data_IF_623253170162
#
_entry.id   IF_623253170162
#
_cell.length_a   1.000
_cell.length_b   1.000
_cell.length_c   1.000
_cell.angle_alpha   90.00
_cell.angle_beta   90.00
_cell.angle_gamma   90.00
#
_symmetry.space_group_name_H-M   'P 1'
#
loop_
_entity.id
_entity.type
_entity.pdbx_description
1 polymer ?
#
# COMPACT_ATOMS: atom_id res chain seq x y z
N UNK A 1 38.12 20.02 -6.93
CA UNK A 1 38.50 20.26 -5.85
C UNK A 1 37.44 20.17 -4.68
N UNK A 2 35.80 20.42 -5.05
CA UNK A 2 34.75 20.25 -4.31
C UNK A 2 34.60 18.71 -3.85
N UNK A 3 34.51 17.71 -4.91
CA UNK A 3 34.69 16.37 -4.87
C UNK A 3 35.23 15.97 -3.77
N UNK A 4 36.68 16.15 -3.67
CA UNK A 4 37.99 15.77 -2.64
C UNK A 4 37.43 16.19 -1.17
N UNK A 5 36.67 17.26 -1.62
CA UNK A 5 36.52 18.07 0.26
C UNK A 5 35.75 16.90 0.53
N UNK A 6 34.22 16.73 -0.25
CA UNK A 6 33.11 15.63 0.12
C UNK A 6 33.48 14.52 0.26
N UNK A 7 34.95 14.29 -0.03
CA UNK A 7 35.34 12.47 -0.06
C UNK A 7 36.15 12.38 1.57
N UNK A 8 36.32 13.22 1.54
CA UNK A 8 37.63 13.38 2.68
C UNK A 8 36.22 13.57 4.29
N UNK A 9 34.97 13.82 4.22
CA UNK A 9 34.14 14.55 5.43
C UNK A 9 34.77 15.84 6.17
N UNK A 10 35.24 16.53 5.34
CA UNK A 10 35.63 18.05 5.69
C UNK A 10 34.78 19.09 5.34
N UNK A 11 33.32 18.53 5.23
CA UNK A 11 32.02 19.44 4.85
C UNK A 11 31.01 19.80 6.20
N UNK A 12 31.20 20.88 6.72
CA UNK A 12 29.69 20.98 7.84
C UNK A 12 28.99 21.48 6.96
N UNK A 13 27.35 21.94 7.83
CA UNK A 13 26.04 22.00 7.53
C UNK A 13 26.32 23.11 6.68
N UNK A 14 26.72 24.57 6.49
CA UNK A 14 27.57 25.72 6.36
C UNK A 14 28.05 25.46 5.08
N UNK A 15 28.82 24.89 4.70
CA UNK A 15 30.05 24.08 3.45
C UNK A 15 29.27 23.92 2.41
N UNK A 16 28.41 22.75 3.31
CA UNK A 16 26.98 21.60 2.58
C UNK A 16 26.18 22.94 1.74
N UNK A 17 25.81 23.83 2.56
CA UNK A 17 24.76 24.74 1.98
C UNK A 17 25.58 25.35 0.69
N UNK A 18 27.01 25.86 1.14
CA UNK A 18 27.66 26.83 0.12
C UNK A 18 28.18 26.17 -1.29
N UNK A 19 28.32 24.54 -0.94
CA UNK A 19 28.61 23.76 -2.47
C UNK A 19 26.99 23.66 -2.98
N UNK A 20 26.38 23.28 -2.19
CA UNK A 20 24.65 23.08 -2.84
C UNK A 20 24.26 24.81 -3.76
N UNK A 21 24.59 25.92 -3.04
CA UNK A 21 24.63 27.45 -3.92
C UNK A 21 25.29 27.08 -5.05
N UNK A 22 26.89 26.49 -4.97
CA UNK A 22 27.53 27.00 -6.07
C UNK A 22 26.73 25.43 -7.31
N UNK A 23 26.44 24.65 -6.48
CA UNK A 23 26.07 23.45 -7.63
C UNK A 23 25.11 24.09 -8.43
N UNK A 24 23.86 25.21 -7.67
CA UNK A 24 22.75 25.31 -8.30
C UNK A 24 23.11 26.75 -9.42
N UNK A 25 23.90 27.40 -9.12
CA UNK A 25 24.51 28.41 -10.15
C UNK A 25 25.12 27.70 -11.33
N UNK A 26 25.83 26.52 -11.44
CA UNK A 26 26.33 25.84 -12.52
C UNK A 26 25.13 24.88 -13.02
N UNK A 27 23.64 24.38 -12.53
CA UNK A 27 22.39 24.50 -13.02
C UNK A 27 22.08 25.31 -13.84
N UNK A 28 21.60 26.47 -13.12
CA UNK A 28 21.03 27.61 -14.06
C UNK A 28 22.20 28.23 -15.48
N UNK A 29 22.77 28.23 -15.72
CA UNK A 29 23.93 27.98 -16.22
C UNK A 29 24.04 26.83 -17.37
N UNK A 30 23.45 25.94 -17.07
CA UNK A 30 23.85 24.71 -18.06
C UNK A 30 25.30 24.28 -18.00
N UNK A 31 25.90 24.14 -17.14
CA UNK A 31 27.39 23.80 -17.53
C UNK A 31 27.83 22.69 -16.60
N UNK A 32 28.10 21.76 -17.27
CA UNK A 32 28.99 20.50 -16.51
C UNK A 32 27.70 19.59 -15.69
N UNK A 33 26.62 19.60 -16.24
CA UNK A 33 24.81 19.27 -15.63
C UNK A 33 25.53 17.54 -14.93
N UNK A 34 26.11 17.03 -15.79
CA UNK A 34 26.12 15.32 -15.25
C UNK A 34 27.22 15.67 -14.37
N UNK A 35 28.19 16.08 -13.99
CA UNK A 35 29.42 16.93 -12.87
C UNK A 35 28.01 17.09 -12.21
N UNK A 36 27.26 18.28 -12.44
CA UNK A 36 26.70 19.03 -11.27
C UNK A 36 25.68 17.69 -10.17
N UNK A 37 25.18 16.48 -11.06
CA UNK A 37 24.34 15.56 -10.69
C UNK A 37 25.27 14.36 -9.80
N UNK A 38 26.34 13.94 -10.21
CA UNK A 38 26.98 13.51 -9.91
C UNK A 38 27.97 13.99 -8.16
N UNK A 39 28.00 15.23 -8.63
CA UNK A 39 28.79 15.79 -7.13
C UNK A 39 27.65 15.91 -6.01
N UNK A 40 26.53 16.74 -6.24
CA UNK A 40 24.90 16.76 -5.21
C UNK A 40 24.89 15.02 -4.83
N UNK A 41 24.83 14.11 -5.89
CA UNK A 41 24.57 12.42 -5.38
C UNK A 41 25.88 12.32 -4.17
N UNK A 42 27.09 12.23 -4.31
CA UNK A 42 28.41 12.14 -3.79
C UNK A 42 28.20 13.17 -2.58
N UNK A 43 27.60 14.39 -2.31
CA UNK A 43 27.42 14.97 -1.41
C UNK A 43 26.43 14.76 -0.27
N UNK A 44 25.65 13.83 -0.83
CA UNK A 44 24.10 13.39 -0.16
C UNK A 44 24.38 12.06 0.38
N UNK A 45 25.17 11.43 -0.55
CA UNK A 45 25.59 9.74 0.04
C UNK A 45 26.75 9.36 1.22
N UNK A 46 27.47 10.93 0.64
CA UNK A 46 28.83 10.77 1.84
C UNK A 46 28.46 11.18 3.34
N UNK A 47 27.52 12.26 3.40
CA UNK A 47 27.62 12.80 4.70
C UNK A 47 25.46 12.79 5.25
N UNK A 48 25.73 12.93 6.03
CA UNK A 48 24.39 13.04 6.78
C UNK A 48 24.02 14.85 7.26
N UNK A 49 25.02 15.52 7.28
CA UNK A 49 24.86 16.59 7.59
C UNK A 49 24.01 17.63 6.39
N UNK A 50 23.56 17.15 5.86
CA UNK A 50 22.11 17.68 4.18
C UNK A 50 21.13 17.00 4.46
N UNK A 51 20.61 18.35 5.64
CA UNK A 51 18.68 17.94 6.18
C UNK A 51 18.16 19.33 5.63
N UNK A 52 16.75 19.46 6.11
CA UNK A 52 15.95 20.88 5.56
C UNK A 52 16.21 21.08 4.47
N UNK A 53 16.01 22.81 3.80
CA UNK A 53 16.29 23.39 2.59
C UNK A 53 17.07 23.01 2.04
N UNK A 54 18.50 22.86 2.33
CA UNK A 54 19.71 22.50 1.91
C UNK A 54 19.58 20.96 0.73
N UNK A 55 18.76 20.41 1.27
CA UNK A 55 18.54 18.55 0.61
C UNK A 55 17.29 19.15 0.16
N UNK A 56 16.30 20.08 0.83
CA UNK A 56 15.29 20.79 -0.67
C UNK A 56 15.27 21.11 -1.56
N UNK A 57 16.81 22.17 -1.55
CA UNK A 57 17.46 22.41 -3.11
C UNK A 57 18.42 21.34 -3.80
N UNK A 58 18.74 20.41 -3.36
CA UNK A 58 19.52 19.42 -3.84
C UNK A 58 18.89 18.73 -4.49
N UNK A 59 17.48 18.40 -3.91
CA UNK A 59 16.59 17.45 -5.01
C UNK A 59 16.07 18.60 -5.53
N UNK A 60 15.56 19.35 -5.61
CA UNK A 60 15.13 20.25 -6.73
C UNK A 60 15.58 20.66 -8.20
N UNK A 61 17.57 20.58 -7.92
CA UNK A 61 18.53 20.50 -8.78
C UNK A 61 18.42 19.29 -9.24
N UNK A 62 18.30 18.28 -8.97
CA UNK A 62 18.23 16.59 -9.75
C UNK A 62 16.87 16.96 -10.22
N UNK A 63 15.37 17.22 -10.06
CA UNK A 63 14.58 17.17 -10.87
C UNK A 63 14.54 18.10 -11.79
N UNK A 64 15.12 19.30 -11.74
CA UNK A 64 14.99 20.27 -12.52
C UNK A 64 15.86 19.76 -13.92
N UNK A 65 17.20 19.05 -13.60
CA UNK A 65 17.84 18.17 -14.54
C UNK A 65 17.25 17.25 -15.01
N UNK A 66 16.46 16.50 -14.13
CA UNK A 66 15.47 15.38 -15.07
C UNK A 66 14.50 16.23 -16.23
N UNK A 67 14.03 17.60 -16.12
CA UNK A 67 13.33 17.51 -17.18
C UNK A 67 14.24 18.61 -17.89
N UNK A 68 15.40 18.29 -18.50
CA UNK A 68 16.01 18.91 -19.35
C UNK A 68 15.83 18.22 -20.98
N UNK A 69 16.35 19.19 -21.86
CA UNK A 69 16.35 18.58 -23.33
C UNK A 69 17.52 17.43 -23.56
N UNK A 70 18.40 16.97 -22.73
CA UNK A 70 19.35 16.05 -23.09
C UNK A 70 19.16 14.95 -22.13
N UNK A 71 18.73 13.90 -23.32
CA UNK A 71 18.03 12.32 -23.01
C UNK A 71 19.28 12.05 -21.64
N UNK A 72 20.66 11.59 -21.86
CA UNK A 72 21.61 11.29 -21.06
C UNK A 72 21.58 12.16 -19.65
N UNK A 73 21.32 13.11 -19.73
CA UNK A 73 21.04 13.92 -17.98
C UNK A 73 19.57 13.75 -17.47
N UNK A 74 18.31 13.59 -18.68
CA UNK A 74 17.25 13.13 -17.66
C UNK A 74 17.08 11.44 -17.31
N UNK A 75 18.11 10.72 -18.51
CA UNK A 75 18.15 9.34 -17.49
C UNK A 75 19.00 9.16 -16.31
N UNK A 76 20.08 9.69 -16.22
CA UNK A 76 20.68 10.16 -15.49
C UNK A 76 20.14 10.43 -14.14
N UNK A 77 19.69 11.77 -14.07
CA UNK A 77 18.78 12.51 -13.24
C UNK A 77 17.88 11.95 -12.74
N UNK A 78 17.06 11.15 -13.32
CA UNK A 78 15.81 10.15 -13.02
C UNK A 78 16.45 9.02 -12.19
N UNK A 79 17.39 8.15 -12.55
CA UNK A 79 18.18 7.11 -11.65
C UNK A 79 18.12 7.79 -10.48
N UNK A 80 19.29 8.68 -10.26
CA UNK A 80 19.88 9.83 -9.13
C UNK A 80 18.61 10.04 -8.33
N UNK A 81 17.72 10.75 -8.85
CA UNK A 81 16.33 10.93 -7.87
C UNK A 81 15.65 9.86 -6.85
N UNK A 82 15.60 8.53 -7.72
CA UNK A 82 15.03 7.44 -7.33
C UNK A 82 16.39 7.00 -6.23
N UNK A 83 17.26 7.37 -6.40
CA UNK A 83 18.35 6.98 -5.14
C UNK A 83 18.00 7.58 -3.94
N UNK A 84 18.21 9.12 -4.35
CA UNK A 84 18.29 10.13 -3.14
C UNK A 84 16.95 9.99 -2.32
N UNK A 85 15.80 9.92 -3.01
CA UNK A 85 14.49 9.92 -2.31
C UNK A 85 14.66 7.85 -1.49
N UNK A 86 14.83 7.29 -1.86
CA UNK A 86 15.10 6.06 -1.01
C UNK A 86 16.08 6.38 0.23
N UNK A 87 17.27 7.20 -0.19
CA UNK A 87 18.23 7.28 0.54
C UNK A 87 17.53 8.64 2.13
N UNK A 88 16.78 8.92 1.52
CA UNK A 88 15.89 10.33 2.60
C UNK A 88 15.25 9.21 3.57
N UNK A 89 14.97 8.14 2.88
CA UNK A 89 13.61 7.14 3.94
C UNK A 89 14.92 6.45 4.82
N UNK A 90 16.11 6.09 4.31
CA UNK A 90 17.02 5.24 5.31
C UNK A 90 17.54 5.98 6.23
N UNK A 91 17.19 7.21 6.14
CA UNK A 91 17.80 8.29 7.13
C UNK A 91 17.23 8.35 8.25
N UNK A 92 15.78 7.87 7.85
CA UNK A 92 14.77 7.85 8.99
C UNK A 92 14.82 6.44 9.79
N UNK A 93 15.10 5.35 8.99
CA UNK A 93 15.76 4.37 9.65
C UNK A 93 16.90 4.51 10.95
N UNK A 94 17.83 4.96 9.95
CA UNK A 94 19.50 5.41 10.82
C UNK A 94 19.00 5.93 12.22
N UNK A 95 18.24 6.96 11.68
CA UNK A 95 17.49 7.90 12.85
C UNK A 95 17.05 7.16 14.04
N UNK A 96 15.86 6.36 13.11
CA UNK A 96 15.12 5.28 14.53
C UNK A 96 16.54 4.35 15.22
N UNK A 97 17.48 3.78 14.72
CA UNK A 97 18.04 2.89 15.37
C UNK A 97 19.42 3.78 16.14
N UNK A 98 19.51 5.18 15.82
CA UNK A 98 20.25 6.06 17.12
C UNK A 98 19.54 5.93 17.98
N UNK A 99 18.30 6.19 17.97
CA UNK A 99 17.13 6.81 19.28
C UNK A 99 17.43 5.63 19.92
N UNK A 100 17.12 4.61 19.69
CA UNK A 100 16.49 3.14 20.11
C UNK A 100 18.14 3.10 21.04
N UNK A 101 19.15 2.64 20.46
CA UNK A 101 20.85 2.73 21.31
C UNK A 101 21.08 4.05 22.36
N UNK A 102 20.04 4.94 22.15
CA UNK A 102 19.86 6.03 23.24
C UNK A 102 19.24 5.76 24.24
N UNK A 103 18.40 5.38 24.06
CA UNK A 103 17.32 4.46 25.11
C UNK A 103 17.49 3.84 26.31
N UNK A 104 18.70 2.79 25.30
CA UNK A 104 19.10 1.03 26.32
C UNK A 104 19.94 1.77 26.74
N UNK A 105 20.66 2.75 26.37
CA UNK A 105 21.79 3.49 26.80
C UNK A 105 21.63 4.56 28.73
N UNK A 106 20.71 4.80 28.34
CA UNK A 106 20.32 5.84 29.57
C UNK A 106 19.22 4.97 30.90
N UNK A 107 18.85 3.83 30.41
CA UNK A 107 18.73 3.22 31.21
C UNK A 107 19.61 2.60 32.14
N UNK A 108 21.31 2.42 32.02
CA UNK A 108 22.04 1.92 32.37
C UNK A 108 23.09 2.70 33.03
N UNK A 109 23.35 4.16 32.83
CA UNK A 109 23.84 5.04 33.93
C UNK A 109 23.34 6.58 33.58
N UNK A 110 22.91 7.13 34.88
CA UNK A 110 22.02 8.53 35.38
C UNK A 110 23.71 9.09 35.63
N UNK A 111 24.23 9.64 34.40
CA UNK A 111 24.97 11.13 35.12
C UNK A 111 25.65 11.31 33.99
N UNK A 112 24.63 12.39 32.66
CA UNK A 112 24.91 13.40 32.05
C UNK A 112 23.79 13.99 31.47
N UNK A 113 24.06 14.96 30.99
CA UNK A 113 22.23 15.76 30.18
C UNK A 113 22.45 15.38 28.79
N UNK A 114 21.55 14.96 28.37
CA UNK A 114 21.58 13.72 27.34
C UNK A 114 22.13 15.54 25.79
N UNK A 115 22.85 15.68 25.00
CA UNK A 115 22.70 16.63 23.75
C UNK A 115 21.26 16.49 22.92
N UNK A 116 20.96 17.53 22.51
CA UNK A 116 19.54 17.70 22.31
C UNK A 116 18.94 17.28 21.00
N UNK A 117 17.70 17.06 21.71
CA UNK A 117 16.87 15.77 21.08
C UNK A 117 16.16 16.66 19.52
N UNK A 118 16.38 17.72 19.43
CA UNK A 118 16.32 18.39 17.97
C UNK A 118 17.12 17.88 16.66
N UNK A 119 18.20 17.22 16.72
CA UNK A 119 19.24 17.05 15.27
C UNK A 119 18.62 15.59 15.31
N UNK A 120 17.83 14.96 16.20
CA UNK A 120 17.51 13.17 15.52
C UNK A 120 16.03 13.25 15.45
N UNK A 121 15.40 14.33 15.09
CA UNK A 121 13.84 13.99 14.23
C UNK A 121 13.94 14.91 12.65
N UNK A 122 15.26 15.17 12.57
CA UNK A 122 15.35 15.95 11.12
C UNK A 122 15.06 15.35 9.95
N UNK A 123 15.71 14.18 10.06
CA UNK A 123 15.44 12.92 8.69
C UNK A 123 13.91 12.33 8.60
N UNK A 124 13.24 12.03 9.82
CA UNK A 124 11.95 12.03 10.04
C UNK A 124 11.06 13.31 9.17
N UNK A 125 11.35 14.56 9.72
CA UNK A 125 10.93 15.65 9.06
C UNK A 125 10.96 15.96 7.80
N UNK A 126 12.35 15.92 6.93
CA UNK A 126 12.71 15.47 5.79
C UNK A 126 11.66 14.49 4.52
N UNK A 127 11.81 13.81 5.01
CA UNK A 127 11.31 12.63 4.82
C UNK A 127 9.27 12.53 4.68
N UNK A 128 8.75 12.81 5.36
CA UNK A 128 7.45 13.34 5.57
C UNK A 128 7.32 14.90 4.55
N UNK A 129 8.24 16.03 4.74
CA UNK A 129 8.27 17.14 3.98
C UNK A 129 8.17 16.62 2.40
N UNK A 130 8.76 15.72 1.75
CA UNK A 130 8.92 15.05 0.66
C UNK A 130 8.22 13.85 0.27
N UNK A 131 7.67 13.31 0.76
CA UNK A 131 6.25 12.07 0.92
C UNK A 131 5.43 13.47 0.57
N UNK A 132 4.95 14.63 1.55
CA UNK A 132 3.82 15.49 0.86
C UNK A 132 3.93 16.07 -0.53
N UNK A 133 5.02 16.07 -0.88
CA UNK A 133 5.40 17.32 -1.87
C UNK A 133 5.27 16.27 -2.89
N UNK A 134 5.88 15.18 -2.88
CA UNK A 134 5.42 13.87 -4.42
C UNK A 134 3.68 13.73 -4.30
N UNK A 135 3.56 13.57 -3.50
CA UNK A 135 1.76 13.71 -3.12
C UNK A 135 1.19 14.52 -4.22
N UNK A 136 1.42 15.61 -3.56
CA UNK A 136 1.19 16.83 -4.39
C UNK A 136 1.39 17.36 -5.85
N UNK A 137 2.29 17.01 -6.13
CA UNK A 137 2.98 17.24 -7.45
C UNK A 137 1.92 15.91 -8.27
N UNK A 138 1.76 14.70 -8.02
CA UNK A 138 1.50 13.60 -8.60
C UNK A 138 -0.08 14.28 -9.02
N UNK A 139 -0.50 14.87 -7.77
CA UNK A 139 -2.09 15.54 -8.44
C UNK A 139 -2.12 17.13 -8.86
N UNK A 140 -0.90 17.34 -8.66
CA UNK A 140 -0.48 18.60 -9.79
C UNK A 140 -0.80 19.86 -9.41
N UNK A 141 -0.48 19.81 -7.83
CA UNK A 141 -0.65 20.44 -7.11
C UNK A 141 0.94 21.15 -6.63
N UNK A 142 1.07 22.41 -6.00
CA UNK A 142 2.33 22.82 -5.94
C UNK A 142 2.63 22.61 -4.58
N UNK A 143 4.39 22.17 -4.48
CA UNK A 143 5.38 21.40 -3.23
C UNK A 143 5.16 22.75 -2.25
N UNK A 144 5.27 22.37 -0.94
CA UNK A 144 5.31 23.10 0.06
C UNK A 144 6.91 22.98 0.22
N UNK A 145 8.15 22.41 -0.46
CA UNK A 145 9.13 22.04 0.60
C UNK A 145 9.95 21.91 -0.73
N UNK A 146 9.84 21.12 -2.09
CA UNK A 146 10.59 21.52 -3.32
C UNK A 146 10.11 22.44 -3.72
N UNK A 147 10.29 23.68 -3.47
CA UNK A 147 10.25 24.98 -4.13
C UNK A 147 11.29 25.03 -5.34
N UNK A 148 9.90 25.59 -6.38
CA UNK A 148 10.68 25.47 -7.53
C UNK A 148 10.69 24.66 -8.42
N UNK A 149 9.68 23.49 -7.85
CA UNK A 149 9.16 22.45 -8.96
C UNK A 149 8.00 23.42 -9.14
N UNK A 150 7.51 23.01 -10.27
CA UNK A 150 5.88 23.33 -10.82
C UNK A 150 5.37 22.13 -12.04
N UNK A 151 5.53 21.18 -12.28
CA UNK A 151 5.34 20.11 -12.23
C UNK A 151 6.21 18.94 -12.62
N UNK A 152 5.87 17.63 -12.64
CA UNK A 152 6.66 16.44 -12.22
C UNK A 152 5.22 15.77 -13.37
N UNK A 153 6.19 15.01 -14.33
CA UNK A 153 5.58 13.81 -15.08
C UNK A 153 4.67 12.49 -14.30
N UNK A 154 3.46 12.33 -14.47
CA UNK A 154 2.69 11.95 -13.67
C UNK A 154 3.05 10.37 -13.39
N UNK A 155 3.33 9.88 -14.02
CA UNK A 155 4.23 8.58 -14.45
C UNK A 155 5.33 8.46 -13.12
N UNK A 156 6.50 9.30 -13.26
CA UNK A 156 7.71 9.14 -12.94
C UNK A 156 7.08 9.78 -11.11
N UNK A 157 6.44 10.60 -10.81
CA UNK A 157 6.08 10.97 -9.65
C UNK A 157 5.21 9.41 -9.16
N UNK A 158 4.33 8.76 -9.66
CA UNK A 158 3.96 7.47 -9.42
C UNK A 158 5.21 6.45 -8.85
N UNK A 159 5.54 6.44 -9.44
CA UNK A 159 7.22 5.15 -9.23
C UNK A 159 7.38 5.70 -8.07
N UNK A 160 8.36 6.34 -7.87
CA UNK A 160 8.90 7.50 -6.69
C UNK A 160 7.50 6.91 -5.25
N UNK A 161 6.19 7.46 -5.67
CA UNK A 161 5.68 7.04 -4.35
C UNK A 161 5.57 5.26 -4.02
N UNK A 162 5.34 4.90 -5.20
CA UNK A 162 4.99 3.34 -5.08
C UNK A 162 6.54 2.59 -4.53
N UNK A 163 7.43 3.03 -4.92
CA UNK A 163 8.99 2.68 -4.27
C UNK A 163 8.88 2.83 -3.25
N UNK A 164 8.58 3.96 -2.21
CA UNK A 164 8.64 4.73 -1.03
C UNK A 164 7.40 3.54 -0.44
N UNK A 165 6.27 3.45 -0.83
CA UNK A 165 5.47 3.29 0.10
C UNK A 165 5.36 1.22 0.25
N UNK A 166 5.83 1.00 -1.07
CA UNK A 166 6.34 -0.88 -0.87
C UNK A 166 7.72 -0.94 0.22
N UNK A 167 8.77 0.00 0.02
CA UNK A 167 10.21 -0.06 0.32
C UNK A 167 9.82 0.21 1.87
N UNK A 168 9.65 1.46 1.94
CA UNK A 168 9.75 1.87 3.92
C UNK A 168 8.51 1.97 4.21
N UNK A 169 7.54 1.19 3.97
CA UNK A 169 6.03 1.15 5.18
C UNK A 169 6.50 1.04 6.31
N UNK A 170 7.33 0.35 6.78
CA UNK A 170 7.32 0.42 8.28
C UNK A 170 7.33 1.37 8.92
N UNK A 171 7.82 2.76 8.48
CA UNK A 171 7.78 4.03 8.79
C UNK A 171 6.33 4.71 8.62
N UNK A 172 5.81 4.62 7.68
CA UNK A 172 4.00 5.05 7.64
C UNK A 172 3.11 4.38 8.63
N UNK A 173 3.60 3.40 9.52
CA UNK A 173 2.59 2.86 10.56
C UNK A 173 3.26 2.88 11.82
N UNK A 174 4.47 2.50 12.16
CA UNK A 174 5.38 2.82 13.12
C UNK A 174 5.37 4.95 13.40
N UNK A 175 5.18 5.79 13.09
CA UNK A 175 5.01 7.14 13.00
C UNK A 175 3.54 8.01 12.48
N UNK A 176 3.32 8.16 13.88
CA UNK A 176 2.25 8.71 13.91
C UNK A 176 1.49 9.95 13.01
N UNK A 177 2.67 10.86 12.34
CA UNK A 177 2.65 11.66 11.40
C UNK A 177 2.82 11.43 9.71
N UNK A 178 3.10 10.41 9.61
CA UNK A 178 3.31 9.53 8.91
C UNK A 178 2.02 9.04 8.29
N UNK A 179 1.38 8.32 9.33
CA UNK A 179 -0.06 7.63 9.30
C UNK A 179 -1.16 8.26 9.10
N UNK A 180 -1.05 9.77 9.99
CA UNK A 180 -2.24 11.06 9.51
C UNK A 180 -2.21 11.23 8.43
N UNK A 181 -0.19 11.27 7.31
CA UNK A 181 -0.33 12.01 5.81
C UNK A 181 -0.97 10.78 5.08
N UNK A 182 -0.99 9.75 5.33
CA UNK A 182 -1.75 8.81 4.63
C UNK A 182 -3.20 8.75 4.54
N UNK A 183 -3.71 9.08 5.58
CA UNK A 183 -5.05 9.62 5.95
C UNK A 183 -5.69 10.96 5.08
N UNK A 184 -4.83 11.24 4.81
CA UNK A 184 -4.91 12.94 4.12
C UNK A 184 -5.46 12.35 2.62
N UNK A 185 -6.78 13.41 2.04
CA UNK A 185 -7.44 13.46 0.77
C UNK A 185 -6.33 13.16 -0.51
N UNK A 186 -5.36 14.52 -0.22
CA UNK A 186 -4.63 14.30 -1.10
C UNK A 186 -3.56 12.84 -1.47
N UNK A 187 -3.38 11.95 -0.08
CA UNK A 187 -2.58 10.94 -0.35
C UNK A 187 -3.21 9.71 -0.93
N UNK A 188 -4.57 9.95 -0.52
CA UNK A 188 -5.55 8.49 -1.20
C UNK A 188 -5.88 8.73 -2.24
N UNK A 189 -5.79 10.20 -3.08
CA UNK A 189 -6.17 10.25 -4.73
C UNK A 189 -4.80 9.81 -5.31
N UNK A 190 -3.83 10.44 -4.77
CA UNK A 190 -2.04 10.00 -5.28
C UNK A 190 -2.56 8.46 -5.57
N UNK A 191 -2.46 7.40 -4.39
CA UNK A 191 -2.73 6.49 -3.94
C UNK A 191 -3.69 5.73 -5.13
N UNK A 192 -5.02 5.99 -5.27
CA UNK A 192 -6.12 5.77 -6.34
C UNK A 192 -4.96 6.18 -7.75
N UNK A 193 -4.27 6.64 -7.91
CA UNK A 193 -4.09 7.37 -9.17
C UNK A 193 -2.91 6.64 -9.61
N UNK A 194 -2.23 5.85 -8.46
CA UNK A 194 -1.23 5.25 -8.83
C UNK A 194 -2.11 3.67 -9.52
N UNK A 195 -3.50 3.17 -8.94
CA UNK A 195 -3.93 2.47 -9.55
C UNK A 195 -4.72 2.66 -11.04
N UNK A 196 -4.20 3.88 -11.76
CA UNK A 196 -4.80 3.82 -13.04
C UNK A 196 -3.81 4.30 -13.62
N UNK A 197 -2.50 4.90 -13.53
CA UNK A 197 -1.39 5.49 -14.78
C UNK A 197 -1.18 3.83 -14.79
N UNK A 198 -1.01 2.84 -14.76
CA UNK A 198 -0.30 1.69 -14.86
C UNK A 198 -0.94 0.82 -15.71
N UNK A 199 -1.71 1.59 -16.80
CA UNK A 199 -1.95 1.76 -17.73
C UNK A 199 -1.30 0.82 -19.08
N UNK A 200 -0.24 0.47 -18.79
CA UNK A 200 0.47 -0.63 -19.36
C UNK A 200 0.00 -1.98 -19.15
N UNK A 201 -0.39 -2.65 -20.35
CA UNK A 201 -1.17 -3.95 -19.77
C UNK A 201 -0.08 -5.14 -19.49
N UNK A 202 0.83 -4.84 -19.05
CA UNK A 202 2.17 -6.05 -19.29
C UNK A 202 2.53 -5.82 -17.82
N UNK A 203 2.15 -4.80 -16.74
CA UNK A 203 2.17 -4.57 -15.35
C UNK A 203 0.98 -4.94 -15.00
N UNK A 204 -0.16 -5.89 -14.34
CA UNK A 204 -1.56 -5.89 -14.18
C UNK A 204 -1.43 -5.10 -12.43
N UNK A 205 -2.18 -4.21 -12.80
CA UNK A 205 -2.76 -3.28 -11.59
C UNK A 205 -2.84 -4.13 -10.66
N UNK A 206 -3.04 -5.26 -10.31
CA UNK A 206 -3.01 -6.33 -9.30
C UNK A 206 -1.84 -6.66 -8.63
N UNK A 207 -0.59 -6.41 -9.25
CA UNK A 207 0.61 -6.74 -8.94
C UNK A 207 1.07 -5.48 -7.70
N UNK A 208 0.94 -4.66 -8.41
CA UNK A 208 0.83 -2.94 -7.09
C UNK A 208 -0.06 -3.05 -6.14
N UNK A 209 -0.89 -3.69 -6.36
CA UNK A 209 -1.90 -3.37 -5.25
C UNK A 209 -2.06 -4.31 -4.28
N UNK A 210 -1.09 -5.78 -4.79
CA UNK A 210 -0.76 -7.04 -3.89
C UNK A 210 0.25 -6.71 -3.36
N UNK A 211 1.17 -5.77 -3.41
CA UNK A 211 2.30 -5.20 -2.88
C UNK A 211 1.95 -4.09 -1.71
N UNK A 212 0.85 -3.33 -1.71
CA UNK A 212 0.41 -2.49 -0.89
C UNK A 212 -0.10 -3.34 0.20
N UNK A 213 -1.10 -4.33 -0.44
CA UNK A 213 -1.75 -5.31 0.39
C UNK A 213 -1.13 -6.13 1.78
N UNK A 214 0.24 -6.08 1.78
CA UNK A 214 0.79 -6.91 2.11
C UNK A 214 1.24 -5.86 3.94
N UNK A 215 1.44 -4.90 3.50
CA UNK A 215 2.09 -4.15 4.42
C UNK A 215 0.68 -3.44 5.33
N UNK A 216 -0.69 -3.21 4.36
CA UNK A 216 -1.53 -3.19 5.30
C UNK A 216 -2.08 -4.47 6.10
N UNK A 217 -1.81 -5.83 5.60
CA UNK A 217 -1.79 -7.27 6.13
C UNK A 217 -1.60 -6.94 8.00
N UNK A 218 -0.05 -6.18 7.59
CA UNK A 218 1.27 -6.24 8.40
C UNK A 218 0.20 -5.30 9.41
N UNK A 219 0.22 -4.55 9.18
CA UNK A 219 -0.33 -3.15 9.85
C UNK A 219 -1.55 -3.78 10.70
N UNK A 220 -2.34 -4.66 10.46
CA UNK A 220 -3.44 -5.52 11.10
C UNK A 220 -2.79 -6.26 12.17
N UNK A 221 -1.65 -7.35 11.87
CA UNK A 221 -0.93 -8.06 12.95
C UNK A 221 -0.71 -6.82 14.44
N UNK A 222 -0.68 -5.67 14.37
CA UNK A 222 -0.09 -4.72 15.26
C UNK A 222 -1.33 -4.70 16.35
N UNK A 223 -1.03 -4.62 17.43
CA UNK A 223 -1.73 -4.65 18.74
C UNK A 223 -2.86 -3.03 18.41
N UNK A 224 -2.13 -2.20 17.67
CA UNK A 224 -2.75 -0.79 17.64
C UNK A 224 -4.24 -0.77 17.09
N UNK A 225 -5.43 -1.11 17.82
CA UNK A 225 -6.47 -0.51 17.37
C UNK A 225 -6.83 0.78 16.66
N UNK A 226 -6.03 1.85 15.99
CA UNK A 226 -6.13 2.55 15.19
C UNK A 226 -5.49 2.49 14.19
N UNK A 227 -4.07 1.57 14.21
CA UNK A 227 -3.77 0.96 12.97
C UNK A 227 -4.50 -0.05 12.38
N UNK A 228 -4.87 -1.09 13.20
CA UNK A 228 -6.35 -1.92 12.56
C UNK A 228 -7.37 -1.26 12.03
N UNK A 229 -7.69 -0.30 12.34
CA UNK A 229 -8.57 1.07 11.59
C UNK A 229 -8.64 1.28 10.93
N UNK A 230 -7.44 1.58 10.58
CA UNK A 230 -6.82 2.20 9.05
C UNK A 230 -6.44 1.17 7.88
N UNK A 231 -5.84 -0.12 8.16
CA UNK A 231 -5.93 -0.60 7.59
C UNK A 231 -7.08 -1.29 6.95
N UNK A 232 -7.91 -1.62 8.17
CA UNK A 232 -9.22 -2.10 7.05
C UNK A 232 -10.23 -0.77 6.34
N UNK A 233 -9.62 0.31 6.98
CA UNK A 233 -10.61 1.58 5.88
C UNK A 233 -9.81 1.32 4.76
N UNK A 234 -8.80 1.35 4.41
CA UNK A 234 -7.70 1.30 2.95
C UNK A 234 -7.80 0.13 2.56
N UNK A 235 -8.25 -0.85 2.90
CA UNK A 235 -8.75 -2.41 2.22
C UNK A 235 -10.28 -1.71 1.92
N UNK A 236 -11.25 -1.83 2.42
CA UNK A 236 -12.82 -1.23 2.08
C UNK A 236 -12.85 -0.53 0.95
N UNK A 237 -12.05 0.53 1.18
CA UNK A 237 -11.72 1.06 -0.56
C UNK A 237 -10.75 0.70 -1.96
N UNK A 238 -10.18 0.12 -1.45
CA UNK A 238 -9.48 -0.68 -2.56
C UNK A 238 -10.10 -2.16 -2.90
N UNK A 239 -11.14 -2.43 -2.55
CA UNK A 239 -12.26 -3.08 -2.59
C UNK A 239 -13.19 -2.67 -3.41
N UNK A 240 -13.69 -1.30 -3.00
CA UNK A 240 -14.82 -0.54 -3.84
C UNK A 240 -14.55 -0.08 -4.86
N UNK A 241 -13.29 0.17 -5.11
CA UNK A 241 -12.79 1.17 -6.19
C UNK A 241 -12.40 -0.10 -7.30
N UNK A 242 -12.56 -1.55 -6.74
CA UNK A 242 -12.49 -2.84 -8.13
C UNK A 242 -11.20 -3.17 -8.26
N UNK A 243 -10.19 -2.68 -7.29
CA UNK A 243 -8.87 -2.86 -7.54
C UNK A 243 -7.65 -3.48 -7.20
N UNK A 244 -8.92 -5.07 -6.49
CA UNK A 244 -8.60 -6.13 -5.89
C UNK A 244 -8.36 -7.47 -6.89
N UNK A 245 -8.02 -8.29 -7.07
CA UNK A 245 -7.55 -9.59 -7.67
C UNK A 245 -7.73 -10.73 -6.88
N UNK A 246 -8.10 -11.93 -7.15
CA UNK A 246 -7.84 -12.84 -6.54
C UNK A 246 -6.65 -13.28 -5.67
N UNK A 247 -5.68 -12.98 -5.83
CA UNK A 247 -4.66 -13.26 -5.11
C UNK A 247 -4.77 -11.78 -3.84
N UNK A 248 -5.15 -10.89 -4.04
CA UNK A 248 -5.23 -9.52 -3.20
C UNK A 248 -6.34 -9.70 -2.48
N UNK A 249 -7.86 -10.24 -3.17
CA UNK A 249 -8.73 -10.58 -1.73
C UNK A 249 -8.31 -12.05 -0.85
N UNK A 250 -7.66 -12.74 -1.36
CA UNK A 250 -7.34 -13.66 -0.63
C UNK A 250 -6.42 -12.93 0.57
N UNK A 251 -5.66 -12.13 0.29
CA UNK A 251 -4.52 -11.31 1.57
C UNK A 251 -5.55 -10.61 2.36
N UNK A 252 -7.00 -10.18 1.95
CA UNK A 252 -7.60 -9.53 2.81
C UNK A 252 -8.45 -10.26 3.72
N UNK A 253 -8.71 -11.05 2.75
CA UNK A 253 -9.34 -12.42 3.28
C UNK A 253 -8.99 -12.84 4.71
N UNK A 254 -7.19 -13.26 4.55
CA UNK A 254 -6.53 -13.60 5.91
C UNK A 254 -6.63 -12.16 7.07
N UNK A 255 -5.92 -10.94 6.36
CA UNK A 255 -6.64 -10.16 7.68
C UNK A 255 -7.60 -10.20 7.98
N UNK A 256 -8.73 -10.28 7.64
CA UNK A 256 -9.92 -10.33 8.33
C UNK A 256 -10.29 -11.53 8.94
N UNK A 257 -9.60 -12.80 8.69
CA UNK A 257 -9.51 -13.93 9.84
C UNK A 257 -8.98 -13.79 10.81
N UNK A 258 -7.69 -12.91 10.86
CA UNK A 258 -6.88 -13.09 11.74
C UNK A 258 -7.73 -12.07 13.27
N UNK A 259 -7.94 -10.65 12.78
CA UNK A 259 -8.28 -9.91 13.20
C UNK A 259 -10.18 -10.15 13.77
N UNK A 260 -10.55 -11.32 13.02
CA UNK A 260 -11.96 -12.46 13.90
C UNK A 260 -11.40 -13.16 15.03
N UNK A 261 -10.30 -14.37 14.94
CA UNK A 261 -9.48 -14.64 15.68
C UNK A 261 -9.05 -14.21 17.12
N UNK A 262 -8.71 -12.46 16.96
CA UNK A 262 -8.42 -11.93 17.78
C UNK A 262 -9.48 -11.05 18.71
N UNK A 263 -10.66 -11.42 18.43
CA UNK A 263 -12.06 -10.68 18.52
C UNK A 263 -12.19 -9.41 18.34
N UNK A 264 -11.38 -8.31 17.23
CA UNK A 264 -11.18 -7.12 17.03
C UNK A 264 -11.98 -6.77 15.85
N UNK A 265 -12.32 -4.87 16.10
CA UNK A 265 -13.41 -4.82 15.21
C UNK A 265 -14.26 -5.90 14.48
N UNK A 266 -14.91 -6.64 15.14
CA UNK A 266 -16.01 -7.70 14.63
C UNK A 266 -16.99 -7.68 13.75
N UNK A 267 -17.46 -6.50 13.90
CA UNK A 267 -18.40 -5.73 12.82
C UNK A 267 -18.21 -5.35 11.62
N UNK A 268 -16.88 -4.72 11.57
CA UNK A 268 -16.39 -4.09 10.75
C UNK A 268 -15.24 -5.04 9.81
N UNK A 269 -14.94 -5.97 10.44
CA UNK A 269 -14.65 -7.35 9.68
C UNK A 269 -15.70 -8.15 9.07
N UNK A 270 -16.78 -8.01 9.69
CA UNK A 270 -18.44 -9.02 8.99
C UNK A 270 -18.74 -7.25 7.68
N UNK A 271 -18.71 -6.23 8.01
CA UNK A 271 -18.94 -5.23 6.93
C UNK A 271 -17.84 -5.23 5.46
N UNK A 272 -16.41 -5.33 6.08
CA UNK A 272 -15.48 -5.46 5.15
C UNK A 272 -15.70 -7.44 4.28
N UNK A 273 -15.32 -7.89 4.69
CA UNK A 273 -16.22 -9.43 3.72
C UNK A 273 -16.93 -9.24 3.16
N UNK A 274 -18.71 -8.77 3.61
CA UNK A 274 -19.62 -8.40 2.72
C UNK A 274 -19.61 -7.24 1.61
N UNK A 275 -18.41 -6.27 1.88
CA UNK A 275 -18.17 -5.63 0.88
C UNK A 275 -17.21 -6.01 0.29
N UNK A 276 -16.20 -7.16 -0.03
CA UNK A 276 -15.49 -7.74 -0.81
C UNK A 276 -16.27 -8.73 -1.50
N UNK A 277 -17.18 -9.48 -1.02
CA UNK A 277 -17.75 -10.25 -2.05
C UNK A 277 -19.07 -9.75 -2.34
N UNK A 278 -19.59 -8.88 -1.98
CA UNK A 278 -20.95 -7.72 -3.04
C UNK A 278 -19.93 -7.16 -4.60
N UNK A 279 -18.82 -6.01 -3.95
CA UNK A 279 -18.55 -5.72 -4.86
C UNK A 279 -17.61 -6.03 -6.26
N UNK A 280 -17.32 -7.13 -6.00
CA UNK A 280 -16.06 -8.04 -6.69
C UNK A 280 -16.88 -9.32 -7.02
N UNK A 281 -16.11 -9.99 -7.97
CA UNK A 281 -16.76 -11.30 -8.72
C UNK A 281 -15.20 -12.30 -8.26
N UNK A 282 -14.32 -11.68 -8.15
CA UNK A 282 -12.63 -12.65 -7.79
C UNK A 282 -12.79 -13.57 -6.74
N UNK A 283 -13.46 -13.80 -5.90
CA UNK A 283 -13.76 -14.21 -4.84
C UNK A 283 -14.27 -15.52 -4.89
N UNK A 284 -13.74 -16.72 -5.53
CA UNK A 284 -14.36 -18.07 -5.21
C UNK A 284 -13.63 -18.99 -4.59
N UNK A 285 -13.83 -20.46 -4.57
CA UNK A 285 -13.35 -21.44 -3.75
C UNK A 285 -12.67 -21.27 -2.61
N UNK A 286 -11.62 -22.04 -2.25
CA UNK A 286 -10.80 -21.69 -0.56
C UNK A 286 -11.39 -20.26 0.42
N UNK A 287 -10.84 -19.38 -1.22
CA UNK A 287 -11.13 -17.94 -0.24
C UNK A 287 -12.52 -17.54 0.11
N UNK A 288 -13.37 -18.30 -0.71
CA UNK A 288 -14.68 -17.91 -0.88
C UNK A 288 -15.18 -18.65 0.81
N UNK A 289 -14.56 -20.20 1.01
CA UNK A 289 -15.26 -21.08 2.01
C UNK A 289 -14.72 -20.07 3.38
N UNK A 290 -13.44 -19.60 3.12
CA UNK A 290 -13.08 -19.23 4.78
C UNK A 290 -13.49 -17.99 4.78
N UNK A 291 -14.18 -17.17 3.83
CA UNK A 291 -14.77 -16.01 4.03
C UNK A 291 -16.32 -15.84 4.64
N UNK A 292 -17.04 -17.28 4.22
CA UNK A 292 -18.05 -18.02 5.13
C UNK A 292 -18.15 -18.07 6.02
N UNK A 293 -17.45 -19.12 6.14
CA UNK A 293 -16.75 -19.73 7.77
C UNK A 293 -16.41 -18.26 8.91
N UNK A 294 -15.37 -17.97 8.45
CA UNK A 294 -15.65 -16.57 9.15
C UNK A 294 -16.82 -15.49 10.00
N UNK A 295 -17.69 -15.27 8.80
CA UNK A 295 -19.25 -15.20 8.85
C UNK A 295 -19.89 -16.30 9.95
N UNK A 296 -20.04 -17.67 9.74
CA UNK A 296 -20.64 -18.00 10.34
C UNK A 296 -19.96 -18.05 12.43
N UNK A 297 -18.38 -18.09 12.36
CA UNK A 297 -17.85 -18.43 13.40
C UNK A 297 -18.33 -16.96 14.41
N UNK A 298 -18.38 -15.55 13.84
CA UNK A 298 -19.22 -14.28 14.09
C UNK A 298 -20.50 -14.51 14.73
N UNK A 299 -20.83 -15.46 13.74
CA UNK A 299 -22.79 -15.75 14.57
C UNK A 299 -22.56 -16.34 15.42
N UNK A 300 -21.90 -17.51 15.37
CA UNK A 300 -21.89 -18.11 17.51
C UNK A 300 -21.15 -17.13 18.60
N UNK A 301 -20.59 -16.14 18.35
CA UNK A 301 -20.19 -14.97 19.44
C UNK A 301 -21.07 -14.85 20.72
N UNK A 302 -20.83 -14.14 21.56
CA UNK A 302 -21.16 -14.39 22.90
C UNK A 302 -22.16 -12.86 22.80
N UNK A 303 -21.72 -11.76 21.63
CA UNK A 303 -22.65 -10.56 21.10
C UNK A 303 -23.62 -10.43 20.14
N UNK A 304 -24.77 -10.27 20.92
CA UNK A 304 -25.83 -9.83 20.29
C UNK A 304 -25.99 -9.22 18.57
N UNK A 305 -25.46 -7.90 19.04
CA UNK A 305 -24.98 -7.23 18.08
C UNK A 305 -24.40 -8.02 16.89
N UNK A 306 -23.33 -8.39 17.24
CA UNK A 306 -22.45 -8.93 16.51
C UNK A 306 -22.83 -10.70 15.48
N UNK A 307 -23.94 -11.68 16.25
CA UNK A 307 -24.73 -11.99 16.09
C UNK A 307 -25.89 -11.81 15.09
N UNK A 308 -26.31 -10.93 15.34
CA UNK A 308 -27.60 -10.17 14.35
C UNK A 308 -26.67 -9.93 13.04
N UNK A 309 -25.87 -8.87 13.09
CA UNK A 309 -24.91 -8.50 12.29
C UNK A 309 -24.46 -9.82 11.24
N UNK A 310 -24.01 -10.55 11.56
CA UNK A 310 -23.52 -12.24 10.61
C UNK A 310 -24.42 -12.65 10.36
N UNK A 311 -25.82 -12.91 11.24
CA UNK A 311 -26.82 -13.78 10.73
C UNK A 311 -27.53 -13.08 9.40
N UNK A 312 -27.78 -11.69 9.41
CA UNK A 312 -28.24 -11.25 7.88
C UNK A 312 -26.96 -11.29 7.38
N UNK A 313 -25.73 -11.01 7.14
CA UNK A 313 -24.66 -11.13 6.58
C UNK A 313 -24.82 -12.42 5.59
N UNK A 314 -24.72 -13.25 6.37
CA UNK A 314 -24.55 -14.68 6.36
C UNK A 314 -25.81 -15.03 5.18
N UNK A 315 -27.07 -14.80 5.47
CA UNK A 315 -27.96 -14.91 4.28
C UNK A 315 -27.76 -14.12 3.37
N UNK A 316 -27.43 -12.73 3.28
CA UNK A 316 -27.15 -12.52 2.21
C UNK A 316 -25.74 -12.87 1.29
N UNK A 317 -24.67 -13.52 1.77
CA UNK A 317 -23.67 -14.13 1.06
C UNK A 317 -24.02 -14.93 0.54
N UNK A 318 -24.93 -16.20 0.79
CA UNK A 318 -25.98 -17.60 0.86
C UNK A 318 -26.34 -17.23 -0.63
N UNK A 319 -27.39 -16.26 -0.64
CA UNK A 319 -28.56 -15.39 -1.73
C UNK A 319 -26.92 -15.36 -2.87
N UNK A 320 -26.01 -14.60 -2.60
CA UNK A 320 -25.20 -14.13 -3.50
C UNK A 320 -24.44 -15.25 -4.25
N UNK A 321 -23.99 -15.99 -3.53
CA UNK A 321 -23.31 -17.19 -4.31
C UNK A 321 -23.97 -18.10 -5.51
N UNK A 322 -25.30 -18.46 -4.68
CA UNK A 322 -26.28 -18.50 -5.57
C UNK A 322 -26.72 -17.64 -6.95
N UNK A 323 -26.87 -16.75 -6.67
CA UNK A 323 -26.92 -15.22 -7.95
C UNK A 323 -25.82 -15.23 -8.59
N UNK A 324 -24.79 -15.48 -8.13
CA UNK A 324 -23.52 -15.69 -9.29
C UNK A 324 -23.74 -17.19 -10.32
N UNK A 325 -24.42 -18.28 -9.78
CA UNK A 325 -24.25 -19.10 -10.48
C UNK A 325 -25.48 -18.48 -11.51
N UNK A 326 -26.47 -17.64 -11.67
CA UNK A 326 -27.35 -17.60 -12.46
C UNK A 326 -26.15 -16.43 -13.08
N UNK A 327 -25.38 -15.61 -12.90
CA UNK A 327 -24.94 -15.08 -13.59
C UNK A 327 -23.88 -15.44 -14.78
N UNK A 328 -23.46 -16.69 -14.21
CA UNK A 328 -22.48 -17.43 -14.85
C UNK A 328 -22.74 -18.25 -16.00
N UNK A 329 -24.23 -18.70 -15.95
CA UNK A 329 -25.35 -19.07 -16.45
C UNK A 329 -25.72 -18.14 -17.71
N UNK A 330 -25.57 -16.83 -17.63
CA UNK A 330 -25.71 -15.96 -18.91
C UNK A 330 -24.74 -15.30 -19.57
N UNK A 331 -23.83 -15.82 -18.71
CA UNK A 331 -22.41 -15.23 -19.83
C UNK A 331 -22.18 -16.28 -20.41
N UNK A 332 -22.09 -17.50 -19.93
CA UNK A 332 -21.68 -18.83 -20.74
C UNK A 332 -23.30 -18.81 -21.92
N UNK A 333 -24.57 -18.69 -21.81
CA UNK A 333 -25.48 -18.48 -22.71
C UNK A 333 -25.32 -17.16 -24.34
N UNK A 334 -24.90 -16.25 -23.60
CA UNK A 334 -24.27 -14.92 -24.53
C UNK A 334 -23.12 -15.47 -25.19
N UNK A 335 -22.31 -16.12 -24.88
CA UNK A 335 -21.16 -16.61 -25.16
C UNK A 335 -21.16 -17.94 -26.65
N UNK A 336 -21.97 -18.68 -26.22
CA UNK A 336 -23.00 -19.89 -27.19
C UNK A 336 -23.41 -18.79 -28.51
N UNK A 337 -23.74 -18.01 -28.31
CA UNK A 337 -24.95 -17.02 -29.03
C UNK A 337 -23.82 -16.75 -30.06
N UNK A 338 -22.89 -16.13 -29.81
CA UNK A 338 -21.87 -14.75 -30.19
C UNK A 338 -21.07 -16.13 -31.32
N UNK A 339 -20.37 -17.36 -30.52
CA UNK A 339 -19.97 -18.32 -31.27
C UNK A 339 -20.66 -19.04 -32.25
N UNK A 340 -21.95 -19.28 -32.62
CA UNK A 340 -22.57 -19.40 -33.58
C UNK A 340 -22.87 -18.73 -34.41
N UNK A 341 -22.21 -17.16 -34.23
CA UNK A 341 -22.74 -15.84 -35.33
C UNK A 341 -20.96 -15.56 -36.22
N UNK A 342 -19.91 -15.75 -34.92
CA UNK A 342 -18.69 -15.54 -35.32
C UNK A 342 -17.22 -16.57 -35.29
N UNK A 343 -17.13 -17.32 -36.15
CA UNK A 343 -16.37 -18.51 -36.11
C UNK A 343 -14.75 -18.01 -35.84
N UNK A 344 -14.19 -17.15 -35.80
CA UNK A 344 -12.46 -16.61 -35.97
C UNK A 344 -12.44 -16.34 -34.15
N UNK A 345 -12.72 -16.19 -33.17
CA UNK A 345 -12.05 -15.96 -32.00
C UNK A 345 -11.99 -17.28 -30.71
N UNK A 346 -11.13 -17.69 -30.20
CA UNK A 346 -11.03 -18.40 -29.48
C UNK A 346 -11.54 -17.96 -27.72
N UNK A 347 -12.69 -18.83 -27.27
CA UNK A 347 -13.22 -18.99 -26.19
C UNK A 347 -12.15 -18.69 -24.40
N UNK A 348 -12.58 -18.07 -23.63
CA UNK A 348 -11.69 -18.05 -22.70
C UNK A 348 -12.32 -19.69 -21.87
N UNK A 349 -10.84 -20.27 -21.20
CA UNK A 349 -11.32 -21.34 -20.64
C UNK A 349 -12.40 -21.59 -20.18
N UNK A 350 -13.10 -22.74 -20.32
CA UNK A 350 -14.35 -23.55 -19.36
C UNK A 350 -13.95 -23.67 -18.11
N UNK A 351 -13.32 -23.67 -17.33
CA UNK A 351 -12.69 -23.58 -16.04
C UNK A 351 -13.44 -22.88 -15.27
N UNK A 352 -13.27 -21.25 -15.64
CA UNK A 352 -13.37 -20.36 -15.00
C UNK A 352 -15.33 -20.21 -15.07
N UNK A 353 -15.65 -20.37 -15.99
CA UNK A 353 -17.28 -21.07 -16.20
C UNK A 353 -17.98 -21.50 -15.79
N UNK A 354 -17.06 -22.55 -14.62
CA UNK A 354 -18.00 -23.51 -13.72
C UNK A 354 -17.56 -23.38 -12.20
N UNK A 355 -16.50 -22.11 -11.70
CA UNK A 355 -16.27 -21.55 -10.84
C UNK A 355 -17.59 -21.39 -9.72
N UNK A 356 -18.63 -20.89 -10.43
CA UNK A 356 -19.64 -20.41 -8.80
C UNK A 356 -20.71 -21.37 -9.23
N UNK A 357 -20.58 -22.27 -10.00
CA UNK A 357 -21.58 -23.66 -10.19
C UNK A 357 -21.29 -24.73 -9.02
N UNK A 358 -19.69 -24.52 -8.98
CA UNK A 358 -19.10 -25.26 -7.91
C UNK A 358 -18.70 -25.20 -6.35
N UNK A 359 -18.69 -23.54 -6.62
CA UNK A 359 -18.93 -23.33 -4.89
C UNK A 359 -19.77 -23.32 -4.55
N UNK A 360 -21.35 -22.96 -5.30
CA UNK A 360 -22.66 -23.08 -5.01
C UNK A 360 -23.21 -24.47 -4.91
N UNK A 361 -22.34 -25.53 -5.36
CA UNK A 361 -22.78 -26.76 -4.86
C UNK A 361 -22.32 -27.45 -3.91
N UNK A 362 -20.74 -27.22 -3.46
CA UNK A 362 -20.04 -27.25 -2.51
C UNK A 362 -20.88 -26.47 -1.42
N UNK A 363 -21.22 -25.13 -0.72
CA UNK A 363 -21.78 -24.99 -0.14
C UNK A 363 -23.11 -25.67 0.30
N UNK A 364 -23.99 -25.86 -0.76
CA UNK A 364 -25.56 -26.58 -0.08
C UNK A 364 -25.20 -28.13 0.49
N UNK A 365 -24.29 -28.70 -0.11
CA UNK A 365 -23.81 -29.46 0.35
C UNK A 365 -23.28 -29.69 1.97
N UNK A 366 -22.53 -28.69 2.26
CA UNK A 366 -22.34 -28.65 3.43
C UNK A 366 -23.27 -28.32 4.63
N UNK A 367 -23.86 -27.51 3.79
CA UNK A 367 -25.35 -26.77 4.44
C UNK A 367 -26.04 -27.47 5.16
N UNK A 368 -26.58 -28.92 4.40
CA UNK A 368 -27.39 -30.17 4.27
C UNK A 368 -26.48 -30.79 4.95
N UNK A 369 -25.08 -31.14 5.49
CA UNK A 369 -24.35 -31.84 6.52
C UNK A 369 -24.55 -31.18 7.57
N UNK A 370 -24.42 -29.69 7.90
CA UNK A 370 -24.65 -29.00 8.57
C UNK A 370 -25.71 -28.97 9.77
N UNK A 371 -26.62 -29.24 8.51
CA UNK A 371 -28.00 -28.91 9.49
C UNK A 371 -28.47 -30.57 10.06
N UNK A 372 -27.82 -31.65 9.34
CA UNK A 372 -27.58 -32.98 9.77
C UNK A 372 -26.54 -33.56 10.85
N UNK A 373 -26.21 -32.68 11.75
CA UNK A 373 -25.34 -32.64 12.42
C UNK A 373 -24.06 -33.46 12.32
N UNK A 374 -23.51 -33.31 10.26
CA UNK A 374 -22.25 -34.19 10.23
C UNK A 374 -21.39 -33.57 9.41
N UNK A 375 -20.31 -33.14 9.08
CA UNK A 375 -18.70 -32.86 9.51
C UNK A 375 -18.76 -32.11 7.88
N UNK A 376 -18.32 -31.18 7.76
CA UNK A 376 -18.54 -29.97 6.34
C UNK A 376 -17.62 -30.29 6.08
N UNK A 377 -17.06 -30.49 4.18
CA UNK A 377 -16.03 -30.72 3.80
C UNK A 377 -15.52 -29.54 3.11
N UNK A 378 -16.28 -28.44 2.85
CA UNK A 378 -15.56 -27.19 2.19
C UNK A 378 -15.34 -25.98 3.46
N UNK A 379 -16.58 -25.65 4.01
CA UNK A 379 -16.83 -25.39 5.41
C UNK A 379 -15.90 -25.45 6.53
N UNK A 380 -14.44 -25.78 5.98
CA UNK A 380 -14.02 -26.74 7.24
C UNK A 380 -13.53 -25.60 8.78
N UNK A 381 -13.65 -26.18 9.03
CA UNK A 381 -13.62 -25.56 10.96
C UNK A 381 -15.23 -25.22 11.60
N UNK A 382 -15.97 -25.22 10.64
CA UNK A 382 -17.60 -25.35 11.30
C UNK A 382 -17.69 -26.94 11.90
N UNK A 383 -18.35 -27.10 12.82
CA UNK A 383 -18.74 -28.30 13.92
C UNK A 383 -20.17 -28.35 13.85
N UNK A 384 -20.93 -27.18 14.22
CA UNK A 384 -22.31 -27.36 14.34
C UNK A 384 -23.21 -26.10 13.84
N UNK A 385 -24.35 -26.25 13.29
CA UNK A 385 -25.47 -25.27 12.77
C UNK A 385 -26.53 -25.28 13.33
N UNK A 386 -27.24 -24.41 14.32
CA UNK A 386 -28.35 -24.31 14.99
C UNK A 386 -29.46 -24.19 14.65
N UNK A 387 -30.54 -25.51 14.26
CA UNK A 387 -31.37 -25.70 13.55
C UNK A 387 -32.57 -24.90 13.19
N UNK A 388 -32.52 -23.32 14.08
CA UNK A 388 -32.98 -22.20 13.96
C UNK A 388 -32.55 -21.48 12.48
N UNK A 389 -31.21 -21.64 12.05
CA UNK A 389 -30.79 -21.33 11.02
C UNK A 389 -31.01 -21.77 9.32
N UNK A 390 -31.84 -23.17 9.65
CA UNK A 390 -32.00 -24.30 8.55
C UNK A 390 -34.05 -24.47 8.13
N UNK A 391 -34.40 -23.25 8.53
CA UNK A 391 -36.18 -23.63 8.33
C UNK A 391 -36.52 -22.44 7.85
#
# INVERSE_FOLDING_TARGET
>A
MMQRLITQQAVDQKGARYITDALWMLMEHNIEEVKVLQTVTLLLTTNTVVHGDTLAKSLVLCFRLHYTKNITIVNTAGATIRQLVSLVFERVNLERELNKNHVEIATENSETPPPPKEELQTFAQDAYMLFQDLVQLVNADQPFWLIGMTEMTRTFGLELLEAVLTTFSPIFFENEKFTLLLKDRSCEEAIARLNQATGNPQTPVFYTVNQILYPLYQGCETKDLKIIKFCLGMMQRLITQQAVDQKGARYITDALWMLMEHNIEEVKVLQTVTLLLTTNTVVHGDTLAKSLVLCFRLHYTKNITIVNTAGATIRQLVSLVFERVNLERELNKNHVEIATENSETPPPPKEELQTFAQDAYMLFQDLVQLVNADQPFWLIGMTEMTRTFGL
#
